data_IF_737116155147
#
_entry.id   IF_737116155147
#
_cell.length_a   1.000
_cell.length_b   1.000
_cell.length_c   1.000
_cell.angle_alpha   90.00
_cell.angle_beta   90.00
_cell.angle_gamma   90.00
#
_symmetry.space_group_name_H-M   'P 1'
#
loop_
_entity.id
_entity.type
_entity.pdbx_description
1 polymer ?
#
# COMPACT_ATOMS: atom_id res chain seq x y z
N UNK A 1 43.16 70.65 -13.95
CA UNK A 1 42.71 69.53 -13.60
C UNK A 1 41.79 69.55 -12.39
N UNK A 2 40.74 69.62 -12.86
CA UNK A 2 39.76 69.60 -11.63
C UNK A 2 38.39 68.53 -11.95
N UNK A 3 39.23 67.26 -10.50
CA UNK A 3 37.91 66.23 -10.67
C UNK A 3 36.50 66.80 -10.22
N UNK A 4 36.01 66.26 -11.22
CA UNK A 4 34.62 66.58 -11.42
C UNK A 4 33.88 65.46 -10.29
N UNK A 5 33.81 66.02 -8.95
CA UNK A 5 32.85 65.57 -7.88
C UNK A 5 31.57 64.55 -8.78
N UNK A 6 31.91 63.50 -9.32
CA UNK A 6 30.51 62.68 -9.01
C UNK A 6 29.54 62.23 -8.41
N UNK A 7 28.55 63.05 -7.83
CA UNK A 7 27.42 63.27 -7.03
C UNK A 7 27.09 61.71 -7.33
N UNK A 8 27.14 60.54 -7.05
CA UNK A 8 25.99 59.27 -6.65
C UNK A 8 24.85 59.68 -6.22
N UNK A 9 24.13 60.21 -6.86
CA UNK A 9 22.95 60.70 -6.78
C UNK A 9 21.87 59.26 -6.12
N UNK A 10 22.81 58.62 -5.91
CA UNK A 10 21.56 57.08 -5.21
C UNK A 10 20.14 57.61 -4.97
N UNK A 11 19.19 57.66 -5.72
CA UNK A 11 17.95 57.53 -5.86
C UNK A 11 17.40 56.70 -4.99
N UNK A 12 17.45 56.71 -3.97
CA UNK A 12 16.31 56.09 -3.07
C UNK A 12 14.80 56.47 -3.19
N UNK A 13 14.43 55.70 -3.70
CA UNK A 13 13.14 55.91 -3.74
C UNK A 13 12.22 56.00 -2.66
N UNK A 14 12.18 57.14 -2.05
CA UNK A 14 11.79 57.94 -1.16
C UNK A 14 9.80 57.69 -1.43
N UNK A 15 9.46 57.05 -0.34
CA UNK A 15 7.68 57.06 -0.48
C UNK A 15 6.78 58.63 -0.33
N UNK A 16 7.74 59.52 -0.09
CA UNK A 16 7.31 60.78 -0.29
C UNK A 16 6.66 61.26 -2.00
N UNK A 17 7.36 61.26 -2.36
CA UNK A 17 7.28 61.26 -4.20
C UNK A 17 5.90 60.47 -4.55
N UNK A 18 5.88 59.21 -3.78
CA UNK A 18 4.27 58.56 -4.45
C UNK A 18 3.08 58.16 -3.80
N UNK A 19 2.92 59.35 -3.03
CA UNK A 19 1.65 59.54 -2.23
C UNK A 19 -0.10 59.36 -2.68
N UNK A 20 -0.18 58.94 -4.00
CA UNK A 20 -0.96 58.49 -4.45
C UNK A 20 -0.73 56.70 -4.19
N UNK A 21 0.00 55.88 -4.11
CA UNK A 21 -0.04 54.50 -3.46
C UNK A 21 -0.52 54.58 -2.39
N UNK A 22 -1.47 53.72 -2.00
CA UNK A 22 -1.68 53.02 -0.84
C UNK A 22 -0.54 52.09 -0.21
N UNK A 23 -0.36 51.93 1.33
CA UNK A 23 0.34 51.28 2.12
C UNK A 23 0.62 50.14 1.68
N UNK A 24 -0.80 49.43 1.33
CA UNK A 24 -0.56 48.11 0.70
C UNK A 24 -0.09 47.91 -0.68
N UNK A 25 -0.50 49.22 -1.38
CA UNK A 25 0.12 49.11 -2.99
C UNK A 25 2.09 49.37 -2.61
N UNK A 26 2.44 49.55 -1.68
CA UNK A 26 3.44 50.17 -1.17
C UNK A 26 4.72 48.90 -0.81
N UNK A 27 3.89 48.56 -0.41
CA UNK A 27 4.51 47.09 0.52
C UNK A 27 4.62 46.05 -0.89
N UNK A 28 3.81 45.92 -1.86
CA UNK A 28 4.14 45.27 -3.10
C UNK A 28 5.00 45.98 -3.57
N UNK A 29 5.21 47.31 -4.31
CA UNK A 29 6.54 47.81 -4.50
C UNK A 29 7.94 47.27 -3.84
N UNK A 30 7.90 47.27 -2.74
CA UNK A 30 8.55 46.45 -1.68
C UNK A 30 8.87 45.09 -2.18
N UNK A 31 8.40 44.25 -2.41
CA UNK A 31 8.27 43.05 -2.66
C UNK A 31 8.78 42.84 -4.24
N UNK A 32 8.07 43.37 -5.23
CA UNK A 32 9.32 43.69 -6.58
C UNK A 32 10.39 44.24 -6.60
N UNK A 33 11.16 45.18 -5.92
CA UNK A 33 12.23 45.51 -5.51
C UNK A 33 13.49 44.22 -5.12
N UNK A 34 12.95 43.97 -4.23
CA UNK A 34 13.42 42.33 -4.01
C UNK A 34 13.27 41.26 -5.32
N UNK A 35 12.67 41.10 -5.97
CA UNK A 35 12.58 40.50 -6.77
C UNK A 35 12.97 41.01 -8.18
N UNK A 36 13.08 41.91 -8.76
CA UNK A 36 13.66 42.84 -10.03
C UNK A 36 14.34 43.56 -9.69
N UNK A 37 14.94 44.54 -8.91
CA UNK A 37 16.11 45.02 -8.18
C UNK A 37 15.42 46.45 -8.09
N UNK A 38 16.09 47.15 -7.11
CA UNK A 38 15.76 48.45 -6.68
C UNK A 38 15.85 49.80 -8.78
N UNK A 39 16.48 49.54 -9.28
CA UNK A 39 17.06 50.03 -10.12
C UNK A 39 15.64 49.88 -11.58
N UNK A 40 15.32 48.71 -11.41
CA UNK A 40 14.20 48.64 -12.35
C UNK A 40 12.92 48.83 -11.97
N UNK A 41 12.71 48.86 -10.96
CA UNK A 41 11.48 49.28 -10.17
C UNK A 41 11.28 50.63 -10.31
N UNK A 42 12.25 51.62 -9.79
CA UNK A 42 12.51 53.13 -10.25
C UNK A 42 12.33 53.46 -11.56
N UNK A 43 12.92 52.86 -12.58
CA UNK A 43 12.58 52.62 -13.84
C UNK A 43 11.61 52.74 -14.42
N UNK A 44 10.84 51.72 -14.26
CA UNK A 44 9.37 51.56 -14.25
C UNK A 44 8.08 52.25 -13.60
N UNK A 45 8.61 53.21 -12.06
CA UNK A 45 7.80 54.31 -11.62
C UNK A 45 7.49 55.56 -12.01
N UNK A 46 9.16 55.94 -12.34
CA UNK A 46 9.52 57.25 -13.64
C UNK A 46 8.78 57.06 -14.19
N UNK A 47 8.94 55.67 -15.27
CA UNK A 47 8.13 56.26 -17.05
C UNK A 47 6.80 55.56 -16.78
N UNK A 48 6.28 55.54 -16.34
CA UNK A 48 4.82 54.83 -16.18
C UNK A 48 3.93 56.28 -15.47
N UNK A 49 2.56 56.55 -16.19
CA UNK A 49 1.89 57.12 -15.34
C UNK A 49 1.30 56.76 -14.48
N UNK A 50 0.47 57.12 -13.59
CA UNK A 50 -0.21 56.83 -11.68
C UNK A 50 -1.26 55.92 -12.11
N UNK A 51 -1.83 55.68 -13.16
CA UNK A 51 -3.04 54.61 -13.77
C UNK A 51 -1.84 53.01 -13.93
N UNK A 52 -1.19 53.73 -14.59
CA UNK A 52 -0.26 52.52 -15.07
C UNK A 52 0.64 51.87 -13.71
N UNK A 53 1.25 52.82 -13.07
CA UNK A 53 1.57 52.10 -11.66
C UNK A 53 0.76 51.26 -11.13
N UNK A 54 -0.26 51.78 -10.71
CA UNK A 54 -1.13 50.74 -9.89
C UNK A 54 -1.64 49.32 -11.21
N UNK A 55 -1.65 49.41 -12.16
CA UNK A 55 -1.91 48.37 -12.95
C UNK A 55 -0.67 47.22 -13.01
N UNK A 56 0.43 47.75 -13.14
CA UNK A 56 1.52 47.41 -13.01
C UNK A 56 1.77 46.39 -11.54
N UNK A 57 1.51 47.10 -10.65
CA UNK A 57 1.28 46.99 -8.95
C UNK A 57 0.35 45.58 -8.82
N UNK A 58 -1.01 45.70 -9.95
CA UNK A 58 -1.95 44.61 -9.71
C UNK A 58 -1.67 43.40 -10.72
N UNK A 59 -0.64 43.85 -11.57
CA UNK A 59 -0.40 42.62 -11.96
C UNK A 59 1.20 41.63 -11.44
N UNK A 60 1.24 42.20 -10.78
CA UNK A 60 2.13 41.52 -10.17
C UNK A 60 1.56 40.90 -8.54
N UNK A 61 1.05 41.44 -8.09
CA UNK A 61 -0.44 40.96 -7.33
C UNK A 61 -0.87 39.82 -7.88
N UNK A 62 -1.42 39.52 -9.04
CA UNK A 62 -1.91 38.68 -9.42
C UNK A 62 -0.98 37.68 -9.76
N UNK A 63 -0.19 37.96 -10.05
CA UNK A 63 1.24 37.17 -10.65
C UNK A 63 1.45 36.04 -9.16
N UNK A 64 1.58 37.13 -7.90
CA UNK A 64 2.25 36.18 -7.05
C UNK A 64 1.25 35.38 -6.48
N UNK A 65 -0.40 35.48 -6.52
CA UNK A 65 -1.71 34.85 -6.05
C UNK A 65 -1.68 33.69 -7.35
N UNK A 66 -1.17 34.00 -8.45
CA UNK A 66 -1.56 32.98 -9.41
C UNK A 66 0.09 32.04 -8.77
N UNK A 67 1.08 32.32 -8.73
CA UNK A 67 2.06 31.61 -8.51
C UNK A 67 1.82 30.45 -7.10
N UNK A 68 0.96 30.92 -6.09
CA UNK A 68 0.30 30.41 -4.88
C UNK A 68 -0.74 29.26 -5.50
N UNK A 69 -1.26 29.99 -5.99
CA UNK A 69 -2.55 29.03 -6.84
C UNK A 69 -2.03 27.90 -7.74
N UNK A 70 -0.99 27.98 -8.05
CA UNK A 70 -0.04 26.66 -8.72
C UNK A 70 0.63 26.14 -7.81
N UNK A 71 1.07 26.81 -6.85
CA UNK A 71 1.91 25.36 -5.11
C UNK A 71 0.53 24.52 -4.79
N UNK A 72 -0.77 25.52 -5.33
CA UNK A 72 -1.96 24.01 -4.22
C UNK A 72 -2.71 23.53 -5.33
N UNK A 73 -2.81 23.74 -6.96
CA UNK A 73 -3.57 23.74 -8.09
C UNK A 73 -2.94 22.31 -8.61
N UNK A 74 -1.68 21.69 -8.25
CA UNK A 74 -1.58 19.99 -8.83
C UNK A 74 -1.16 19.20 -7.84
N UNK A 75 -1.79 17.80 -8.66
CA UNK A 75 -1.82 16.97 -8.47
C UNK A 75 -2.26 16.50 -9.77
N UNK A 76 -0.98 16.29 -10.66
CA UNK A 76 -1.04 15.16 -11.67
C UNK A 76 -1.17 15.07 -12.80
N UNK A 77 -0.76 15.53 -14.03
CA UNK A 77 -1.69 14.71 -15.77
C UNK A 77 -0.11 15.48 -16.40
N UNK A 78 0.83 14.51 -16.70
CA UNK A 78 0.56 13.76 -17.98
C UNK A 78 1.72 14.53 -19.10
N UNK A 79 2.82 14.38 -19.51
CA UNK A 79 3.47 14.00 -20.84
C UNK A 79 3.27 14.71 -21.65
N UNK A 80 4.32 14.82 -22.69
CA UNK A 80 4.56 15.21 -24.14
C UNK A 80 4.77 16.55 -24.76
N UNK A 81 6.23 16.52 -25.07
CA UNK A 81 6.74 16.97 -26.44
C UNK A 81 6.49 18.95 -26.36
N UNK A 82 7.22 19.53 -26.51
CA UNK A 82 8.02 20.09 -27.74
C UNK A 82 9.19 21.01 -27.40
N UNK A 83 10.52 20.49 -27.56
CA UNK A 83 11.78 21.79 -27.39
C UNK A 83 11.74 23.01 -28.42
N UNK A 84 12.50 23.85 -27.72
CA UNK A 84 13.57 24.86 -28.42
C UNK A 84 14.02 25.86 -27.72
N UNK A 85 14.81 26.10 -27.13
CA UNK A 85 15.92 27.01 -27.30
C UNK A 85 17.25 26.61 -25.94
N UNK A 86 18.37 26.71 -26.73
CA UNK A 86 20.10 26.21 -26.77
C UNK A 86 20.44 26.35 -24.96
N UNK A 87 21.35 25.71 -24.59
CA UNK A 87 21.93 25.61 -23.38
C UNK A 87 22.77 26.86 -22.84
N UNK A 88 23.01 27.54 -21.95
CA UNK A 88 23.98 28.57 -21.38
C UNK A 88 23.53 28.18 -19.94
N UNK A 89 24.80 27.01 -19.34
CA UNK A 89 25.43 27.19 -18.34
C UNK A 89 25.14 27.92 -16.68
N UNK A 90 24.75 27.00 -15.84
CA UNK A 90 24.65 26.49 -14.69
C UNK A 90 24.20 25.82 -14.00
N UNK A 91 24.98 24.17 -13.82
CA UNK A 91 24.39 23.21 -13.29
C UNK A 91 24.83 23.69 -12.14
N UNK A 92 24.11 24.20 -11.17
CA UNK A 92 23.95 23.91 -9.66
C UNK A 92 23.77 22.75 -9.34
N UNK A 93 24.66 22.00 -8.21
CA UNK A 93 24.24 20.21 -8.01
C UNK A 93 22.65 20.55 -8.21
N UNK A 94 22.14 19.62 -9.14
CA UNK A 94 20.55 19.65 -8.79
C UNK A 94 20.23 18.74 -7.90
N UNK A 95 19.69 19.47 -6.27
CA UNK A 95 19.27 18.06 -5.89
C UNK A 95 18.34 17.59 -6.28
N UNK A 96 18.63 16.27 -6.88
CA UNK A 96 18.04 15.62 -7.56
C UNK A 96 16.51 15.43 -6.49
N UNK A 97 15.45 15.72 -6.99
CA UNK A 97 14.36 15.28 -5.65
C UNK A 97 13.85 13.94 -5.83
N UNK A 98 14.38 13.72 -4.43
CA UNK A 98 14.52 11.76 -4.45
C UNK A 98 13.46 11.91 -3.40
N UNK A 99 12.14 11.82 -3.80
CA UNK A 99 11.05 12.24 -3.30
C UNK A 99 10.84 10.49 -2.17
N UNK A 100 9.93 10.53 -1.17
CA UNK A 100 10.04 9.53 -0.59
C UNK A 100 8.89 9.13 -0.38
N UNK A 101 8.49 7.43 -0.56
CA UNK A 101 6.52 7.12 -0.71
C UNK A 101 6.54 6.99 0.60
N UNK A 102 4.99 8.18 0.80
CA UNK A 102 5.07 8.43 2.36
C UNK A 102 4.20 6.69 2.73
N UNK A 103 4.15 6.75 4.05
CA UNK A 103 3.82 5.33 5.03
C UNK A 103 2.74 5.29 5.68
N UNK A 104 1.97 4.81 4.59
CA UNK A 104 0.37 4.75 5.49
C UNK A 104 -0.11 3.85 7.00
N UNK A 105 0.97 2.88 6.90
CA UNK A 105 0.98 1.69 7.78
C UNK A 105 -0.03 1.04 7.06
N UNK A 106 -0.21 0.61 5.84
CA UNK A 106 -1.27 -0.35 5.53
C UNK A 106 -0.38 -1.90 5.55
N UNK A 107 -1.54 -2.79 5.17
CA UNK A 107 -0.76 -3.90 4.82
C UNK A 107 0.14 -4.45 3.74
N UNK A 108 -0.51 -3.54 2.65
CA UNK A 108 0.54 -3.66 1.13
C UNK A 108 1.76 -2.94 1.26
N UNK A 109 1.41 -1.83 2.11
CA UNK A 109 2.76 -1.35 1.94
C UNK A 109 4.07 -2.00 3.07
N UNK A 110 5.35 -2.36 2.07
CA UNK A 110 6.22 -2.93 2.89
C UNK A 110 7.16 -1.98 3.93
N UNK A 111 6.77 -2.30 5.15
CA UNK A 111 7.63 -1.28 6.16
C UNK A 111 9.54 -1.40 5.93
N UNK A 112 9.30 -2.69 5.10
CA UNK A 112 11.19 -3.15 5.21
C UNK A 112 11.44 -2.28 4.14
N UNK A 113 10.59 -2.15 2.50
CA UNK A 113 11.11 -1.65 2.12
C UNK A 113 11.11 0.14 2.03
N UNK A 114 10.24 0.71 2.62
CA UNK A 114 10.08 1.75 3.12
C UNK A 114 11.39 2.63 3.97
N UNK A 115 12.12 1.81 4.86
CA UNK A 115 13.04 1.74 5.51
C UNK A 115 14.49 2.53 4.77
N UNK A 116 14.70 1.14 3.30
CA UNK A 116 15.43 1.52 2.92
C UNK A 116 15.55 2.53 1.91
N UNK A 117 14.40 2.64 1.66
CA UNK A 117 13.88 4.16 0.81
C UNK A 117 14.62 5.33 1.58
N UNK A 118 14.04 4.98 3.05
CA UNK A 118 14.11 6.24 3.75
C UNK A 118 16.03 6.42 4.45
N UNK A 119 16.37 5.40 4.21
CA UNK A 119 17.97 5.19 4.57
C UNK A 119 18.54 6.05 3.63
N UNK A 120 18.33 5.60 1.93
CA UNK A 120 18.89 6.02 0.77
C UNK A 120 19.06 7.84 0.89
N UNK A 121 17.50 7.93 1.34
CA UNK A 121 17.22 9.63 1.54
C UNK A 121 18.09 10.43 2.24
N UNK A 122 17.81 9.87 3.32
CA UNK A 122 18.92 10.67 4.38
C UNK A 122 20.15 10.37 3.71
N UNK A 123 21.05 9.99 3.58
CA UNK A 123 22.26 9.75 2.95
C UNK A 123 22.51 10.76 2.09
N UNK A 124 21.36 10.21 0.89
CA UNK A 124 21.57 11.32 -0.54
C UNK A 124 21.34 13.03 0.31
N UNK A 125 20.37 13.19 1.24
CA UNK A 125 20.60 14.80 1.76
C UNK A 125 21.40 15.23 2.56
N UNK A 126 22.33 13.69 2.56
CA UNK A 126 23.38 14.38 4.03
C UNK A 126 22.56 14.80 5.41
N UNK A 127 21.35 14.26 5.44
CA UNK A 127 20.58 14.38 7.28
C UNK A 127 21.42 13.67 8.43
N UNK A 128 22.23 15.03 8.91
CA UNK A 128 22.79 14.11 9.75
C UNK A 128 22.73 14.07 11.51
N UNK A 129 21.71 15.34 11.58
CA UNK A 129 21.39 15.38 13.24
C UNK A 129 19.57 14.50 13.30
N UNK A 130 20.15 13.57 14.69
CA UNK A 130 18.81 12.33 14.66
C UNK A 130 17.64 13.37 15.15
N UNK A 131 17.43 14.50 15.44
CA UNK A 131 16.12 15.39 14.99
C UNK A 131 15.42 15.12 14.53
N UNK A 132 16.61 15.90 13.13
CA UNK A 132 16.30 16.08 11.86
C UNK A 132 15.80 15.03 10.96
N UNK A 133 16.52 13.79 11.85
CA UNK A 133 16.15 12.45 11.10
C UNK A 133 14.92 12.16 11.18
N UNK A 134 14.63 12.14 12.22
CA UNK A 134 13.39 11.69 13.44
C UNK A 134 11.90 12.81 12.54
N UNK A 135 12.54 14.03 12.50
CA UNK A 135 11.11 15.01 12.19
C UNK A 135 10.74 14.49 10.50
N UNK A 136 12.08 14.59 9.90
CA UNK A 136 11.84 13.96 8.17
C UNK A 136 11.14 12.78 7.84
N UNK A 137 11.71 11.87 8.92
CA UNK A 137 10.71 10.85 8.76
C UNK A 137 9.79 10.70 8.92
N UNK A 138 9.14 11.41 10.33
CA UNK A 138 7.98 11.81 11.03
C UNK A 138 6.76 12.49 9.46
N UNK A 139 7.39 13.00 9.01
CA UNK A 139 6.99 13.74 8.04
C UNK A 139 6.40 13.34 6.65
N UNK A 140 7.32 12.22 6.36
CA UNK A 140 7.01 11.14 5.62
C UNK A 140 5.93 9.68 5.93
N UNK A 141 5.31 10.08 7.25
CA UNK A 141 4.51 9.37 7.39
C UNK A 141 3.07 9.92 7.51
N UNK A 142 2.38 8.85 7.00
CA UNK A 142 0.60 9.10 6.66
C UNK A 142 0.00 8.12 7.12
N UNK A 143 -1.38 8.48 7.20
CA UNK A 143 -2.59 7.21 7.41
C UNK A 143 -2.30 6.94 9.35
N UNK A 144 -2.60 5.41 8.93
CA UNK A 144 -2.09 5.09 9.92
C UNK A 144 -0.71 5.17 11.35
N UNK A 145 0.11 5.35 10.39
CA UNK A 145 1.40 5.42 10.89
C UNK A 145 1.36 7.00 11.57
N UNK A 146 0.99 8.14 10.68
CA UNK A 146 0.96 9.51 11.48
C UNK A 146 0.01 8.87 12.70
N UNK A 147 -1.08 8.93 12.87
CA UNK A 147 -1.57 8.56 14.23
C UNK A 147 -0.71 7.92 15.25
N UNK A 148 -0.46 6.95 14.71
CA UNK A 148 0.20 6.07 15.62
C UNK A 148 1.48 7.04 16.33
N UNK A 149 2.26 7.75 15.28
CA UNK A 149 3.19 8.28 15.91
C UNK A 149 3.17 10.03 16.71
N UNK A 150 1.88 10.52 16.21
CA UNK A 150 1.19 11.63 17.50
C UNK A 150 0.62 11.28 18.50
N UNK A 151 0.06 9.65 18.65
CA UNK A 151 -0.35 9.60 19.85
C UNK A 151 1.06 9.09 20.49
N UNK A 152 2.23 8.59 20.59
CA UNK A 152 3.09 8.57 21.20
C UNK A 152 3.77 9.58 21.73
N UNK A 153 3.96 10.68 20.37
CA UNK A 153 4.43 12.16 21.02
C UNK A 153 3.89 12.67 21.95
N UNK A 154 2.31 12.56 22.24
CA UNK A 154 1.70 13.44 22.85
C UNK A 154 1.73 12.30 24.17
N UNK A 155 1.95 11.17 24.61
CA UNK A 155 2.65 10.57 25.46
C UNK A 155 4.00 11.12 26.23
N UNK A 156 5.01 11.31 25.35
CA UNK A 156 5.91 11.68 25.48
C UNK A 156 6.95 12.49 24.63
N UNK A 157 6.89 13.81 25.00
CA UNK A 157 7.48 14.54 24.01
C UNK A 157 8.76 14.17 23.26
N UNK A 158 10.11 13.43 23.85
CA UNK A 158 11.01 12.64 23.54
C UNK A 158 11.09 11.61 23.26
N UNK A 159 10.22 10.58 23.53
CA UNK A 159 10.11 9.25 22.47
C UNK A 159 10.66 8.79 21.87
N UNK A 160 11.10 9.75 20.40
CA UNK A 160 12.04 9.40 19.37
C UNK A 160 13.30 10.38 19.61
N UNK A 161 13.97 9.46 20.18
CA UNK A 161 15.73 10.20 19.99
C UNK A 161 16.60 9.89 19.11
N UNK A 162 16.53 8.80 18.84
CA UNK A 162 16.87 8.56 17.60
C UNK A 162 16.37 7.68 15.99
N UNK A 163 16.44 8.12 15.28
CA UNK A 163 15.95 7.45 13.85
C UNK A 163 15.69 5.82 13.85
N UNK A 164 16.66 5.11 15.07
CA UNK A 164 16.70 3.62 14.87
C UNK A 164 15.23 3.42 16.14
N UNK A 165 15.31 4.14 17.03
CA UNK A 165 13.96 3.83 18.13
C UNK A 165 12.64 4.12 17.55
N UNK A 166 12.51 5.28 16.60
CA UNK A 166 11.28 5.27 15.39
C UNK A 166 11.00 4.22 14.45
N UNK A 167 11.90 3.97 13.96
CA UNK A 167 12.13 2.91 12.81
C UNK A 167 11.39 1.33 13.95
N UNK A 168 12.63 0.99 15.44
CA UNK A 168 11.67 0.53 16.28
C UNK A 168 10.67 0.09 16.06
N UNK A 169 10.13 1.27 16.97
CA UNK A 169 8.48 1.43 17.25
C UNK A 169 7.62 1.34 16.05
N UNK A 170 7.89 1.63 14.53
CA UNK A 170 7.48 1.21 13.85
C UNK A 170 7.36 -0.19 13.48
N UNK A 171 8.51 -1.17 14.00
CA UNK A 171 8.60 -2.27 13.04
C UNK A 171 7.48 -3.12 14.36
N UNK A 172 7.78 -2.90 16.06
CA UNK A 172 6.58 -3.31 16.46
C UNK A 172 5.27 -2.97 16.46
N UNK A 173 5.23 -2.01 16.11
CA UNK A 173 3.59 -1.91 15.56
C UNK A 173 2.97 -2.66 14.29
N UNK A 174 4.14 -2.30 12.76
CA UNK A 174 3.29 -2.65 11.83
C UNK A 174 4.41 -3.65 11.11
N UNK A 175 5.47 -3.92 11.75
CA UNK A 175 6.52 -5.28 11.05
C UNK A 175 5.56 -6.28 11.91
N UNK A 176 5.32 -7.49 11.29
CA UNK A 176 4.12 -8.21 11.46
C UNK A 176 4.27 -9.41 12.74
N UNK A 177 4.21 -8.66 13.64
CA UNK A 177 3.63 -9.82 14.62
C UNK A 177 2.46 -10.29 14.76
N UNK A 178 2.20 -9.29 13.49
CA UNK A 178 0.74 -10.10 12.77
C UNK A 178 1.21 -11.42 11.31
N UNK A 179 2.46 -11.08 10.61
CA UNK A 179 2.32 -12.41 9.78
C UNK A 179 2.14 -13.55 10.54
N UNK A 180 2.61 -13.85 11.73
CA UNK A 180 2.93 -15.05 12.26
C UNK A 180 1.72 -15.92 13.03
N UNK A 181 0.75 -14.20 13.28
CA UNK A 181 -0.86 -14.80 14.28
C UNK A 181 -1.25 -14.92 12.85
N UNK A 182 -0.97 -13.83 11.87
CA UNK A 182 -2.10 -14.58 10.51
C UNK A 182 -1.70 -15.99 10.13
N UNK A 183 -0.65 -16.14 10.14
CA UNK A 183 -0.58 -17.40 9.39
C UNK A 183 -1.03 -18.14 10.12
N UNK A 184 -1.18 -18.75 11.62
CA UNK A 184 -1.33 -19.09 12.44
C UNK A 184 -3.14 -19.24 12.43
N UNK A 185 -3.37 -17.91 12.49
CA UNK A 185 -5.19 -17.99 12.29
C UNK A 185 -5.75 -18.71 10.62
N UNK A 186 -4.92 -18.21 9.68
CA UNK A 186 -5.37 -18.67 8.74
C UNK A 186 -4.92 -19.88 8.46
N UNK A 187 -3.85 -20.75 9.02
CA UNK A 187 -3.75 -21.92 9.19
C UNK A 187 -5.08 -23.08 10.09
N UNK A 188 -5.34 -22.05 10.86
CA UNK A 188 -6.68 -22.90 11.75
C UNK A 188 -8.02 -22.92 11.57
N UNK A 189 -7.77 -21.84 10.26
CA UNK A 189 -9.54 -21.49 9.55
C UNK A 189 -9.01 -22.23 8.00
N UNK A 190 -8.10 -22.88 7.92
CA UNK A 190 -7.83 -23.48 6.66
C UNK A 190 -9.07 -25.12 6.03
N UNK A 191 -9.39 -24.71 5.00
CA UNK A 191 -10.32 -25.35 4.38
C UNK A 191 -10.14 -26.04 3.19
N UNK A 192 -10.25 -27.30 2.64
CA UNK A 192 -9.77 -27.49 1.28
C UNK A 192 -10.78 -26.68 0.16
N UNK A 193 -12.68 -27.01 0.42
CA UNK A 193 -13.18 -26.06 -0.10
C UNK A 193 -13.21 -26.65 -1.51
N UNK A 194 -13.14 -26.13 -2.98
CA UNK A 194 -12.85 -26.40 -4.24
C UNK A 194 -11.88 -26.92 -4.48
N UNK A 195 -10.51 -26.88 -3.61
CA UNK A 195 -8.91 -26.79 -4.12
C UNK A 195 -8.68 -28.71 -4.21
N UNK A 196 -8.11 -28.90 -4.83
CA UNK A 196 -7.67 -30.65 -5.16
C UNK A 196 -6.29 -30.66 -3.65
N UNK A 197 -6.51 -31.83 -3.46
CA UNK A 197 -5.81 -32.52 -1.95
C UNK A 197 -4.13 -31.86 -2.12
N UNK A 198 -3.83 -31.97 -3.71
CA UNK A 198 -2.39 -31.65 -3.36
C UNK A 198 -2.17 -29.86 -3.35
N UNK A 199 -3.40 -28.64 -3.54
CA UNK A 199 -2.92 -28.20 -3.70
C UNK A 199 -3.46 -27.20 -2.33
N UNK A 200 -4.34 -28.10 -1.65
CA UNK A 200 -4.50 -28.13 -0.05
C UNK A 200 -3.57 -28.38 0.83
N UNK A 201 -2.62 -29.17 0.32
CA UNK A 201 -1.65 -29.48 1.60
C UNK A 201 -0.46 -28.57 1.02
N UNK A 202 0.19 -28.48 0.05
CA UNK A 202 1.17 -27.15 -0.46
C UNK A 202 0.09 -25.88 0.61
N UNK A 203 -0.88 -25.64 0.49
CA UNK A 203 -0.95 -23.93 1.08
C UNK A 203 -0.79 -24.21 2.86
N UNK A 204 -1.37 -25.81 3.37
CA UNK A 204 -1.18 -25.79 4.58
C UNK A 204 0.40 -25.91 5.39
N UNK A 205 1.39 -26.50 4.18
CA UNK A 205 3.07 -26.49 4.44
C UNK A 205 2.66 -24.62 4.07
N UNK A 206 3.04 -24.20 3.34
CA UNK A 206 3.01 -22.64 3.14
C UNK A 206 2.67 -22.12 4.55
N UNK A 207 1.46 -21.93 5.06
CA UNK A 207 1.42 -21.10 6.24
C UNK A 207 2.11 -22.14 7.31
N UNK A 208 2.09 -23.23 7.69
CA UNK A 208 3.29 -23.77 8.50
C UNK A 208 4.37 -23.03 8.77
N UNK A 209 4.80 -22.97 6.92
CA UNK A 209 6.43 -22.71 7.15
C UNK A 209 6.99 -21.55 7.20
N UNK A 210 5.20 -20.37 7.52
CA UNK A 210 5.18 -18.83 7.54
C UNK A 210 5.27 -18.56 8.79
N UNK A 211 5.10 -19.18 9.87
CA UNK A 211 4.93 -19.29 11.01
C UNK A 211 6.70 -19.14 11.58
N UNK A 212 7.09 -18.37 12.39
CA UNK A 212 8.70 -18.50 12.99
C UNK A 212 8.68 -19.67 13.66
N UNK A 213 7.72 -19.88 14.73
CA UNK A 213 7.92 -20.89 15.67
C UNK A 213 6.91 -22.41 15.10
N UNK A 214 7.58 -23.54 14.74
CA UNK A 214 7.45 -24.58 14.31
C UNK A 214 5.90 -25.18 14.88
N UNK A 215 4.71 -24.73 14.09
CA UNK A 215 3.47 -25.74 14.95
C UNK A 215 3.95 -27.19 15.07
N UNK A 216 3.23 -27.79 16.27
CA UNK A 216 3.42 -29.18 16.34
C UNK A 216 2.21 -29.66 15.87
N UNK A 217 2.63 -30.92 15.36
CA UNK A 217 2.25 -31.93 14.40
C UNK A 217 1.03 -32.71 14.45
N UNK A 218 0.83 -33.29 15.56
CA UNK A 218 -0.68 -33.36 16.02
C UNK A 218 -1.57 -32.04 15.85
N UNK A 219 -1.61 -30.74 16.07
CA UNK A 219 -2.04 -29.59 15.36
C UNK A 219 -2.06 -29.38 13.76
N UNK A 220 -1.11 -29.53 13.36
CA UNK A 220 -1.45 -29.90 11.98
C UNK A 220 -1.99 -31.09 11.17
N UNK A 221 -1.81 -32.02 12.03
CA UNK A 221 -2.81 -33.31 11.60
C UNK A 221 -3.97 -32.81 11.73
N UNK A 222 -4.65 -32.25 12.62
CA UNK A 222 -5.76 -31.99 13.20
C UNK A 222 -6.37 -31.12 12.24
N UNK A 223 -5.62 -30.01 12.01
CA UNK A 223 -5.78 -29.05 10.97
C UNK A 223 -6.39 -29.26 9.54
N UNK A 224 -5.74 -30.28 8.76
CA UNK A 224 -5.56 -30.99 7.71
C UNK A 224 -6.61 -31.48 7.50
N UNK A 225 -6.95 -32.38 8.52
CA UNK A 225 -7.88 -33.64 9.01
C UNK A 225 -9.52 -32.83 9.00
N UNK A 226 -9.40 -31.84 9.36
CA UNK A 226 -10.76 -30.86 9.72
C UNK A 226 -11.16 -29.94 8.69
N UNK A 227 -10.50 -29.46 8.15
CA UNK A 227 -10.01 -28.95 6.98
C UNK A 227 -10.51 -29.37 5.53
N UNK A 228 -9.99 -30.95 5.16
CA UNK A 228 -10.88 -31.56 4.34
C UNK A 228 -11.91 -31.57 3.82
N UNK A 229 -12.09 -31.55 2.97
CA UNK A 229 -13.75 -31.80 2.41
C UNK A 229 -14.29 -32.79 3.04
N UNK A 230 -15.84 -33.14 3.38
CA UNK A 230 -16.57 -34.43 3.74
C UNK A 230 -17.03 -35.36 2.64
N UNK A 231 -16.24 -36.60 2.91
CA UNK A 231 -15.63 -37.49 2.14
C UNK A 231 -15.68 -38.94 3.00
N UNK A 232 -14.96 -39.77 2.01
CA UNK A 232 -14.47 -41.49 2.47
C UNK A 232 -13.38 -40.72 3.50
N UNK A 233 -12.45 -40.16 3.05
CA UNK A 233 -11.09 -39.35 3.86
C UNK A 233 -11.57 -39.29 5.36
N UNK A 234 -12.77 -38.38 5.30
CA UNK A 234 -13.26 -38.27 6.91
C UNK A 234 -14.10 -39.22 7.56
N UNK A 235 -14.72 -39.94 6.98
CA UNK A 235 -15.89 -41.35 7.49
C UNK A 235 -14.78 -42.93 8.13
N UNK A 236 -13.85 -43.34 7.07
CA UNK A 236 -13.44 -44.68 7.28
C UNK A 236 -12.17 -44.68 7.71
N UNK A 237 -11.16 -43.72 8.23
CA UNK A 237 -9.43 -43.74 8.87
C UNK A 237 -9.76 -43.17 9.65
N UNK A 238 -10.64 -41.98 10.51
CA UNK A 238 -10.48 -40.87 10.92
C UNK A 238 -10.91 -41.72 12.34
N UNK A 239 -11.34 -42.77 12.98
CA UNK A 239 -10.86 -43.48 13.98
C UNK A 239 -9.44 -43.83 14.46
N UNK A 240 -8.41 -43.67 13.63
CA UNK A 240 -7.45 -44.40 13.91
C UNK A 240 -6.43 -43.23 13.32
N UNK A 241 -5.56 -42.99 14.77
CA UNK A 241 -4.70 -41.76 15.14
C UNK A 241 -3.58 -41.72 13.61
N UNK A 242 -3.25 -40.81 12.84
CA UNK A 242 -2.32 -40.78 11.75
C UNK A 242 -1.10 -40.18 13.31
N UNK A 243 0.05 -40.98 12.75
CA UNK A 243 1.14 -40.17 13.75
C UNK A 243 2.01 -38.93 13.66
N UNK A 244 2.17 -39.24 11.73
CA UNK A 244 3.02 -37.90 11.44
C UNK A 244 2.03 -37.15 10.08
N UNK A 245 2.35 -36.12 10.17
CA UNK A 245 1.59 -35.53 8.92
C UNK A 245 1.51 -35.98 7.25
N UNK A 246 2.74 -36.16 7.29
CA UNK A 246 3.08 -37.46 5.80
C UNK A 246 2.42 -38.44 5.80
N UNK A 247 1.46 -39.11 6.57
CA UNK A 247 0.89 -40.40 6.67
C UNK A 247 -0.55 -40.03 6.10
N UNK A 248 -0.84 -38.67 6.99
CA UNK A 248 -1.88 -38.35 6.56
C UNK A 248 -2.01 -37.40 5.26
N UNK A 249 -1.63 -37.17 4.80
CA UNK A 249 -1.34 -36.66 3.30
C UNK A 249 -1.32 -37.50 2.52
N UNK A 250 -0.81 -38.77 2.40
CA UNK A 250 -0.03 -39.85 1.63
C UNK A 250 -1.87 -40.47 1.42
N UNK A 251 -2.20 -40.95 2.84
CA UNK A 251 -3.86 -41.40 2.68
C UNK A 251 -4.86 -40.74 1.94
N UNK A 252 -4.88 -39.11 2.04
CA UNK A 252 -5.87 -38.82 1.37
C UNK A 252 -5.54 -38.21 0.00
N UNK A 253 -4.65 -38.58 -0.18
CA UNK A 253 -3.79 -38.25 -2.02
C UNK A 253 -4.83 -39.74 -2.51
N UNK A 254 -4.19 -40.87 -2.00
CA UNK A 254 -4.44 -42.30 -2.25
C UNK A 254 -6.03 -42.40 -2.06
N UNK A 255 -6.97 -42.20 -1.55
CA UNK A 255 -8.05 -41.76 -1.28
C UNK A 255 -9.03 -41.30 -2.05
N UNK A 256 -8.66 -39.84 -2.73
CA UNK A 256 -8.75 -38.95 -3.57
C UNK A 256 -8.98 -39.87 -4.71
N UNK A 257 -7.58 -40.55 -5.03
CA UNK A 257 -7.29 -41.00 -6.69
C UNK A 257 -8.04 -42.67 -6.27
N UNK A 258 -8.65 -42.93 -5.38
CA UNK A 258 -9.82 -44.28 -5.53
C UNK A 258 -10.96 -43.87 -5.76
N UNK A 259 -11.29 -42.29 -5.14
CA UNK A 259 -12.71 -42.01 -5.42
C UNK A 259 -13.04 -41.49 -7.01
N UNK A 260 -11.71 -41.34 -7.53
CA UNK A 260 -11.84 -40.30 -8.76
C UNK A 260 -11.72 -41.46 -9.62
N UNK A 261 -11.25 -42.77 -9.55
CA UNK A 261 -11.26 -44.09 -9.91
C UNK A 261 -12.32 -44.76 -10.47
N UNK A 262 -12.90 -44.75 -9.48
CA UNK A 262 -14.53 -45.23 -8.61
C UNK A 262 -15.54 -44.81 -9.60
N UNK A 263 -15.29 -43.34 -9.63
CA UNK A 263 -16.31 -42.26 -10.57
C UNK A 263 -15.96 -42.55 -12.21
N UNK A 264 -15.17 -42.44 -12.59
CA UNK A 264 -14.47 -43.16 -13.85
C UNK A 264 -14.74 -44.34 -13.95
N UNK A 265 -15.05 -45.14 -13.30
CA UNK A 265 -15.87 -46.44 -13.76
C UNK A 265 -16.91 -46.57 -13.52
N UNK A 266 -17.53 -45.84 -12.85
CA UNK A 266 -19.35 -45.82 -12.81
C UNK A 266 -19.61 -45.10 -13.91
N UNK A 267 -18.81 -44.71 -13.94
CA UNK A 267 -19.45 -43.31 -15.85
C UNK A 267 -19.18 -43.91 -17.13
N UNK A 268 -17.97 -44.96 -17.29
CA UNK A 268 -17.82 -46.22 -18.37
C UNK A 268 -18.57 -47.55 -17.68
N UNK A 269 -19.78 -47.68 -16.86
CA UNK A 269 -20.66 -48.96 -16.50
C UNK A 269 -21.81 -48.05 -17.66
N UNK A 270 -22.10 -48.88 -18.70
CA UNK A 270 -23.12 -49.01 -19.61
C UNK A 270 -23.92 -50.21 -19.77
N UNK A 271 -24.96 -50.37 -18.93
CA UNK A 271 -25.43 -51.55 -18.58
C UNK A 271 -25.96 -52.62 -19.71
N UNK A 272 -25.31 -53.60 -20.14
CA UNK A 272 -25.53 -54.04 -21.32
C UNK A 272 -26.86 -54.16 -21.07
N UNK A 273 -27.77 -53.73 -22.27
CA UNK A 273 -29.29 -54.02 -22.50
C UNK A 273 -29.43 -55.38 -22.75
N UNK A 274 -29.93 -55.53 -21.41
CA UNK A 274 -31.14 -57.15 -21.45
C UNK A 274 -31.95 -57.62 -22.29
N UNK A 275 -31.07 -57.66 -23.44
CA UNK A 275 -31.89 -58.90 -24.44
C UNK A 275 -33.19 -59.79 -23.48
N UNK A 276 -34.00 -58.76 -23.94
CA UNK A 276 -35.52 -60.08 -23.35
C UNK A 276 -35.18 -61.14 -24.41
N UNK A 277 -34.21 -62.07 -23.94
CA UNK A 277 -34.64 -63.46 -24.57
C UNK A 277 -35.89 -64.06 -23.68
N UNK A 278 -36.92 -63.89 -24.82
CA UNK A 278 -38.65 -64.47 -24.32
C UNK A 278 -38.58 -65.75 -23.33
N UNK A 279 -39.02 -65.72 -22.17
CA UNK A 279 -39.17 -66.56 -21.69
C UNK A 279 -41.13 -66.77 -21.53
N UNK A 280 -41.50 -67.88 -22.31
CA UNK A 280 -42.85 -67.85 -22.44
C UNK A 280 -43.55 -68.24 -20.77
N UNK A 281 -44.68 -67.69 -20.62
CA UNK A 281 -45.10 -67.43 -19.33
C UNK A 281 -45.79 -68.41 -19.13
N UNK A 282 -45.44 -69.60 -17.43
CA UNK A 282 -45.95 -70.35 -17.30
C UNK A 282 -45.63 -70.82 -15.17
N UNK A 283 -45.95 -69.72 -14.68
CA UNK A 283 -46.58 -70.03 -13.61
C UNK A 283 -47.88 -68.92 -13.34
N UNK A 284 -49.08 -69.86 -12.78
CA UNK A 284 -50.23 -70.20 -12.32
C UNK A 284 -49.73 -69.24 -10.44
N UNK A 285 -51.21 -68.34 -10.76
CA UNK A 285 -51.83 -67.87 -9.64
C UNK A 285 -52.52 -68.77 -9.00
N UNK A 286 -51.94 -69.35 -7.46
CA UNK A 286 -52.68 -69.92 -6.24
C UNK A 286 -52.99 -68.90 -5.48
N UNK A 287 -53.87 -67.95 -5.49
CA UNK A 287 -54.20 -67.67 -3.86
C UNK A 287 -55.32 -68.29 -3.42
N UNK A 288 -54.21 -68.22 -1.96
CA UNK A 288 -54.80 -69.38 -1.19
C UNK A 288 -56.12 -68.30 -0.20
N UNK A 289 -57.14 -69.20 -0.04
CA UNK A 289 -58.17 -68.61 0.26
C UNK A 289 -58.17 -68.46 2.21
N UNK A 290 -58.43 -67.17 3.00
CA UNK A 290 -58.64 -67.06 4.30
C UNK A 290 -59.10 -66.54 5.00
N UNK A 291 -60.44 -66.41 5.35
CA UNK A 291 -61.11 -65.29 6.31
C UNK A 291 -62.62 -66.25 5.93
N UNK A 292 -63.41 -66.83 6.72
CA UNK A 292 -63.75 -66.44 8.68
C UNK A 292 -64.63 -67.10 9.45
N UNK A 293 -63.81 -67.43 10.16
CA UNK A 293 -64.16 -68.48 11.41
C UNK A 293 -65.06 -67.44 12.62
N UNK A 294 -66.58 -66.88 12.59
CA UNK A 294 -67.11 -66.49 13.61
C UNK A 294 -67.46 -67.83 14.78
N UNK A 295 -67.22 -67.33 15.95
CA UNK A 295 -68.14 -67.32 17.41
C UNK A 295 -67.57 -66.72 18.40
#
# INVERSE_FOLDING_TARGET
MNMLDVEDDSFHVTREGYSHLSDSEWEVVGRMSVLMGEPAINGMLESLSRDQQHAAINKFLQWELAVERQKIALPQRQDSHQSMGWPTHMRRPGTMKIDISRYKGTGEDSLLRWFVELDDIIRARHIEGDEMQVTFALSNLTGRAQTLALGLKLHDPNIFESLEILKSRLKETFEPLRAEVRARSALLSLKQGKRDVHAYTRNLGYLAGSAENPVDEHTLINVFIYGLVDGPVKTYKFRENFHTLEEAIAYAEQEDFSLRQSQANSFNYRPTRRQEIGCPNQWTSVTSRARTLAL
#
